data_IF_803305551359
#
_entry.id   IF_803305551359
#
_cell.length_a   1.000
_cell.length_b   1.000
_cell.length_c   1.000
_cell.angle_alpha   90.00
_cell.angle_beta   90.00
_cell.angle_gamma   90.00
#
_symmetry.space_group_name_H-M   'P 1'
#
loop_
_entity.id
_entity.type
_entity.pdbx_description
1 polymer ?
#
# COMPACT_ATOMS: atom_id res chain seq x y z
N UNK A 1 16.19 -30.74 24.78
CA UNK A 1 17.57 -30.97 24.10
C UNK A 1 17.11 -31.02 22.60
N UNK A 2 16.34 -32.58 22.31
CA UNK A 2 16.37 -32.84 21.02
C UNK A 2 15.26 -32.18 20.19
N UNK A 3 14.02 -31.48 20.85
CA UNK A 3 12.81 -30.45 20.36
C UNK A 3 13.58 -29.34 19.88
N UNK A 4 14.59 -28.31 20.78
CA UNK A 4 15.22 -27.47 20.56
C UNK A 4 16.41 -27.82 19.13
N UNK A 5 16.57 -28.20 18.49
CA UNK A 5 17.57 -28.83 17.89
C UNK A 5 16.80 -28.89 16.15
N UNK A 6 15.65 -29.55 16.56
CA UNK A 6 14.51 -30.11 15.33
C UNK A 6 13.57 -28.56 14.98
N UNK A 7 13.57 -28.10 16.35
CA UNK A 7 13.02 -26.41 15.50
C UNK A 7 13.76 -25.21 14.81
N UNK A 8 15.14 -25.83 15.23
CA UNK A 8 16.10 -24.65 15.37
C UNK A 8 16.78 -25.24 13.66
N UNK A 9 16.50 -26.69 13.02
CA UNK A 9 15.97 -26.95 11.84
C UNK A 9 15.47 -26.85 10.71
N UNK A 10 14.39 -26.82 11.99
CA UNK A 10 13.17 -26.59 10.94
C UNK A 10 13.06 -25.06 10.44
N UNK A 11 13.32 -24.41 11.35
CA UNK A 11 13.50 -22.63 11.15
C UNK A 11 14.46 -21.88 10.15
N UNK A 12 15.79 -22.52 10.08
CA UNK A 12 17.04 -22.36 9.20
C UNK A 12 16.48 -23.06 7.71
N UNK A 13 15.61 -23.98 7.66
CA UNK A 13 15.43 -24.57 6.72
C UNK A 13 13.84 -23.52 5.58
N UNK A 14 12.87 -23.32 6.93
CA UNK A 14 11.95 -22.00 6.51
C UNK A 14 12.63 -20.66 6.14
N UNK A 15 13.98 -20.20 6.62
CA UNK A 15 14.43 -19.33 6.57
C UNK A 15 14.82 -18.55 5.18
N UNK A 16 15.96 -19.93 4.54
CA UNK A 16 16.20 -20.12 3.88
C UNK A 16 14.95 -20.39 2.75
N UNK A 17 14.21 -20.93 2.88
CA UNK A 17 12.92 -21.39 1.86
C UNK A 17 12.24 -20.08 1.75
N UNK A 18 11.72 -19.00 2.21
CA UNK A 18 10.47 -18.28 2.62
C UNK A 18 11.13 -17.12 3.17
N UNK A 19 12.50 -16.82 2.95
CA UNK A 19 12.99 -15.41 3.26
C UNK A 19 13.08 -14.91 1.91
N UNK A 20 13.22 -15.37 0.72
CA UNK A 20 13.35 -14.58 -0.48
C UNK A 20 11.72 -14.12 -0.70
N UNK A 21 11.07 -14.94 -0.61
CA UNK A 21 9.55 -14.95 -0.76
C UNK A 21 8.70 -13.88 0.05
N UNK A 22 9.67 -13.78 0.90
CA UNK A 22 8.93 -12.32 2.18
C UNK A 22 9.16 -11.27 1.18
N UNK A 23 10.43 -11.43 1.03
CA UNK A 23 10.77 -10.27 0.39
C UNK A 23 10.72 -9.89 -0.82
N UNK A 24 10.17 -10.53 -1.48
CA UNK A 24 9.20 -10.10 -2.94
C UNK A 24 8.17 -10.11 -2.53
N UNK A 25 7.04 -10.73 -1.17
CA UNK A 25 5.83 -10.01 -1.58
C UNK A 25 5.75 -8.77 -0.65
N UNK A 26 6.98 -8.37 0.00
CA UNK A 26 6.51 -7.10 1.00
C UNK A 26 7.23 -6.02 -0.14
N UNK A 27 8.05 -6.18 -1.04
CA UNK A 27 9.25 -5.87 -2.48
C UNK A 27 7.73 -5.58 -3.20
N UNK A 28 6.98 -6.15 -4.07
CA UNK A 28 5.81 -5.80 -5.19
C UNK A 28 4.29 -4.62 -4.26
N UNK A 29 4.21 -5.30 -3.04
CA UNK A 29 3.51 -4.60 -2.32
C UNK A 29 3.74 -3.17 -2.02
N UNK A 30 4.75 -3.02 -1.48
CA UNK A 30 5.40 -1.51 -1.24
C UNK A 30 5.61 -1.00 -2.92
N UNK A 31 5.92 -1.73 -4.32
CA UNK A 31 6.55 -0.67 -5.21
C UNK A 31 5.26 -0.53 -5.81
N UNK A 32 4.12 -1.18 -5.95
CA UNK A 32 2.87 -0.71 -6.43
C UNK A 32 2.55 0.38 -6.03
N UNK A 33 2.41 0.41 -4.71
CA UNK A 33 1.98 1.59 -3.38
C UNK A 33 2.73 2.72 -4.13
N UNK A 34 4.12 2.39 -3.91
CA UNK A 34 5.22 3.72 -4.29
C UNK A 34 4.85 4.56 -5.83
N UNK A 35 4.98 3.85 -6.59
CA UNK A 35 4.32 4.13 -8.16
C UNK A 35 3.93 4.82 -8.59
N UNK A 36 2.40 4.07 -7.96
CA UNK A 36 0.99 4.71 -7.51
C UNK A 36 0.73 5.68 -7.56
N UNK A 37 1.29 6.28 -5.74
CA UNK A 37 1.52 7.18 -5.19
C UNK A 37 2.53 8.72 -5.40
N UNK A 38 3.66 7.92 -6.58
CA UNK A 38 4.69 9.27 -7.06
C UNK A 38 3.82 9.64 -8.72
N UNK A 39 2.90 8.42 -8.97
CA UNK A 39 2.22 9.44 -9.70
C UNK A 39 0.96 10.45 -9.84
N UNK A 40 0.12 9.82 -8.75
CA UNK A 40 -0.98 11.02 -8.19
C UNK A 40 0.00 12.04 -7.31
N UNK A 41 1.14 12.51 -7.32
CA UNK A 41 1.77 13.55 -7.09
C UNK A 41 2.36 14.13 -7.85
N UNK A 42 2.88 13.64 -9.06
CA UNK A 42 3.69 14.03 -10.31
C UNK A 42 2.19 14.86 -10.91
N UNK A 43 1.46 14.27 -11.01
CA UNK A 43 0.15 14.93 -11.85
C UNK A 43 -0.40 15.89 -11.15
N UNK A 44 -1.00 15.48 -9.45
CA UNK A 44 -1.39 17.15 -9.14
C UNK A 44 -0.27 18.24 -9.06
N UNK A 45 0.60 18.10 -8.53
CA UNK A 45 1.54 18.92 -8.04
C UNK A 45 2.14 19.59 -9.68
N UNK A 46 2.39 18.93 -10.64
CA UNK A 46 2.54 19.45 -11.96
C UNK A 46 1.58 20.26 -12.68
N UNK A 47 0.03 19.54 -12.44
CA UNK A 47 -0.87 20.84 -12.90
C UNK A 47 -0.79 22.08 -11.91
N UNK A 48 -0.79 21.57 -10.40
CA UNK A 48 -0.58 23.31 -9.68
C UNK A 48 0.57 23.60 -10.71
N UNK A 49 1.97 23.20 -10.30
CA UNK A 49 3.10 24.03 -11.10
C UNK A 49 2.69 24.67 -12.26
N UNK A 50 2.03 23.90 -13.37
CA UNK A 50 1.58 24.76 -14.51
C UNK A 50 0.51 25.89 -14.37
N UNK A 51 -0.45 25.74 -13.36
CA UNK A 51 -1.79 26.51 -13.23
C UNK A 51 -0.68 28.09 -13.12
N UNK A 52 0.44 27.92 -11.95
CA UNK A 52 1.35 28.63 -11.27
C UNK A 52 1.31 29.58 -12.32
N UNK A 53 1.91 29.68 -13.24
CA UNK A 53 2.32 29.90 -14.61
C UNK A 53 1.24 30.59 -15.29
N UNK A 54 0.15 30.60 -15.05
CA UNK A 54 -1.06 31.33 -15.64
C UNK A 54 -1.52 32.80 -15.01
N UNK A 55 -1.28 33.58 -15.78
CA UNK A 55 -2.01 34.94 -15.43
C UNK A 55 -3.57 35.57 -14.99
N UNK A 56 -4.28 34.37 -14.60
CA UNK A 56 -5.59 34.37 -14.60
C UNK A 56 -6.25 34.02 -13.13
N UNK A 57 -7.32 34.45 -13.04
CA UNK A 57 -7.53 34.94 -11.39
C UNK A 57 -9.18 34.75 -11.53
N UNK A 58 -9.58 33.97 -12.75
CA UNK A 58 -10.84 33.75 -12.49
C UNK A 58 -11.79 33.00 -11.60
N UNK A 59 -12.83 32.59 -11.31
CA UNK A 59 -13.37 31.67 -10.22
C UNK A 59 -12.50 30.54 -10.51
N UNK A 60 -13.34 29.85 -11.81
CA UNK A 60 -12.85 28.69 -12.53
C UNK A 60 -11.18 28.40 -12.16
N UNK A 61 -10.62 28.97 -12.19
CA UNK A 61 -9.23 28.88 -11.83
C UNK A 61 -9.09 28.96 -10.47
N UNK A 62 -9.72 29.34 -9.25
CA UNK A 62 -9.25 28.95 -8.22
C UNK A 62 -10.27 27.79 -7.51
N UNK A 63 -10.92 27.54 -8.67
CA UNK A 63 -11.65 25.99 -7.61
C UNK A 63 -10.69 24.81 -8.68
N UNK A 64 -9.86 25.45 -10.14
CA UNK A 64 -8.70 24.13 -10.47
C UNK A 64 -7.73 24.15 -9.60
N UNK A 65 -7.19 24.98 -9.24
CA UNK A 65 -6.21 25.28 -7.90
C UNK A 65 -6.34 24.26 -6.72
N UNK A 66 -7.91 24.54 -6.16
CA UNK A 66 -8.56 24.21 -4.90
C UNK A 66 -8.32 22.50 -4.97
N UNK A 67 -8.68 22.11 -6.35
CA UNK A 67 -9.09 20.55 -6.44
C UNK A 67 -7.69 19.51 -7.05
N UNK A 68 -6.50 20.74 -7.52
CA UNK A 68 -5.45 19.86 -7.49
C UNK A 68 -5.04 19.72 -5.82
N UNK A 69 -5.03 20.86 -4.90
CA UNK A 69 -4.35 20.79 -3.49
C UNK A 69 -4.98 19.57 -3.07
N UNK A 70 -6.53 19.29 -3.21
CA UNK A 70 -7.01 18.14 -2.97
C UNK A 70 -6.78 17.03 -3.16
N UNK A 71 -6.29 16.77 -4.03
CA UNK A 71 -5.59 15.78 -5.29
C UNK A 71 -4.95 15.36 -4.24
N UNK A 72 -3.21 16.17 -4.40
CA UNK A 72 -2.25 15.98 -3.29
C UNK A 72 -2.69 15.47 -1.75
N UNK A 73 -3.94 16.06 -1.19
CA UNK A 73 -3.90 15.96 0.09
C UNK A 73 -4.72 14.63 0.47
N UNK A 74 -5.17 14.20 -0.72
CA UNK A 74 -5.81 12.22 -0.99
C UNK A 74 -4.98 11.52 -1.24
N UNK A 75 -3.68 12.20 -1.96
CA UNK A 75 -2.69 10.85 -2.28
C UNK A 75 -1.75 11.14 -0.57
N UNK A 76 -1.21 11.99 -0.21
CA UNK A 76 -0.77 11.77 1.69
C UNK A 76 -1.73 10.92 2.19
N UNK A 77 -2.90 10.62 2.35
CA UNK A 77 -4.02 9.91 3.21
C UNK A 77 -3.55 8.69 2.85
N UNK A 78 -3.96 8.63 1.62
CA UNK A 78 -3.15 7.24 0.51
C UNK A 78 -2.07 6.49 1.45
N UNK A 79 -1.04 7.20 0.97
CA UNK A 79 0.06 6.91 1.71
C UNK A 79 0.32 6.38 3.05
N UNK A 80 0.03 7.35 3.71
CA UNK A 80 -0.58 7.27 5.31
C UNK A 80 -1.27 5.67 5.69
N UNK A 81 -2.40 5.68 5.10
CA UNK A 81 -3.00 4.62 4.89
C UNK A 81 -2.36 3.54 4.73
N UNK A 82 -1.73 3.03 3.32
CA UNK A 82 -0.68 2.10 2.60
C UNK A 82 0.13 2.39 3.20
N UNK A 83 0.64 2.63 4.36
CA UNK A 83 2.13 2.04 4.63
C UNK A 83 1.36 1.33 5.86
N UNK A 84 0.51 1.85 6.91
CA UNK A 84 -0.17 1.26 7.76
C UNK A 84 -0.37 -0.41 7.51
N UNK A 85 -1.29 -0.47 6.19
CA UNK A 85 -1.56 -1.81 5.90
C UNK A 85 -0.73 -2.77 5.56
N UNK A 86 0.37 -2.25 4.76
CA UNK A 86 1.61 -2.62 4.52
C UNK A 86 2.18 -2.92 5.34
N UNK A 87 2.32 -2.16 7.13
CA UNK A 87 2.71 -2.70 8.30
C UNK A 87 1.83 -3.88 8.66
N UNK A 88 0.63 -3.66 9.02
CA UNK A 88 -0.12 -4.94 9.02
C UNK A 88 -0.37 -5.75 8.18
N UNK A 89 0.18 -6.20 7.05
CA UNK A 89 0.74 -7.38 6.11
C UNK A 89 1.92 -7.47 6.94
N UNK A 90 3.11 -7.55 6.85
CA UNK A 90 4.27 -7.55 7.63
C UNK A 90 4.41 -8.74 8.18
N UNK A 91 3.75 -7.94 9.39
CA UNK A 91 3.38 -8.17 10.80
C UNK A 91 2.62 -9.90 10.89
N UNK A 92 1.47 -9.94 9.96
CA UNK A 92 0.16 -11.45 9.73
C UNK A 92 1.62 -12.51 9.17
N UNK A 93 2.63 -12.03 8.13
CA UNK A 93 3.13 -12.90 7.77
C UNK A 93 4.42 -13.49 7.96
N UNK A 94 4.41 -12.37 9.06
CA UNK A 94 5.72 -13.05 10.32
C UNK A 94 5.31 -13.74 10.94
N UNK A 95 3.75 -13.58 11.59
CA UNK A 95 2.85 -14.69 12.73
C UNK A 95 2.55 -15.83 11.79
N UNK A 96 2.04 -16.16 10.44
CA UNK A 96 1.79 -17.06 9.94
C UNK A 96 3.41 -17.98 9.90
N UNK A 97 4.57 -17.45 9.55
CA UNK A 97 5.82 -18.01 8.76
C UNK A 97 5.89 -18.42 10.67
N UNK A 98 5.61 -17.86 11.71
CA UNK A 98 6.22 -18.48 13.50
C UNK A 98 4.81 -19.65 13.44
N UNK A 99 4.06 -19.80 12.90
CA UNK A 99 2.60 -20.75 13.30
C UNK A 99 3.14 -21.53 12.13
N UNK A 100 3.41 -22.07 10.97
CA UNK A 100 4.21 -22.66 10.11
C UNK A 100 5.33 -23.96 10.61
N UNK A 101 6.24 -22.85 11.31
CA UNK A 101 7.31 -23.30 11.96
C UNK A 101 7.13 -24.30 12.87
N UNK A 102 6.18 -23.91 13.64
CA UNK A 102 5.94 -24.89 15.24
C UNK A 102 4.53 -25.64 14.69
N UNK A 103 4.32 -25.46 13.48
CA UNK A 103 3.12 -27.22 13.19
C UNK A 103 4.26 -28.14 12.45
N UNK A 104 5.36 -27.47 11.48
CA UNK A 104 6.38 -28.09 11.30
C UNK A 104 7.42 -28.91 12.31
N UNK A 105 7.65 -28.16 13.46
CA UNK A 105 8.29 -29.25 14.24
C UNK A 105 7.50 -29.89 15.29
N UNK A 106 6.50 -29.44 15.70
CA UNK A 106 5.60 -30.47 16.68
C UNK A 106 4.85 -30.94 16.08
N UNK A 107 4.82 -31.34 15.02
CA UNK A 107 3.34 -31.72 13.81
C UNK A 107 1.78 -31.36 14.77
N UNK A 108 1.58 -30.55 15.43
CA UNK A 108 0.34 -30.48 15.96
C UNK A 108 -0.50 -29.28 14.75
N UNK A 109 -1.68 -29.74 14.89
CA UNK A 109 -2.70 -29.15 14.05
C UNK A 109 -3.38 -27.63 14.10
N UNK A 110 -2.27 -26.84 13.88
CA UNK A 110 -2.22 -25.19 14.36
C UNK A 110 -3.53 -25.06 13.32
N UNK A 111 -4.34 -25.57 12.34
CA UNK A 111 -4.84 -25.06 11.20
C UNK A 111 -6.10 -23.97 12.06
N UNK A 112 -6.78 -23.80 12.28
CA UNK A 112 -7.27 -22.82 12.94
C UNK A 112 -6.94 -21.41 13.06
N UNK A 113 -5.75 -21.27 13.70
CA UNK A 113 -4.95 -20.20 13.86
C UNK A 113 -4.44 -19.41 12.37
N UNK A 114 -3.94 -20.60 11.63
CA UNK A 114 -3.43 -20.48 10.53
C UNK A 114 -4.79 -19.95 9.27
N UNK A 115 -5.68 -20.54 9.40
CA UNK A 115 -6.61 -19.97 8.68
C UNK A 115 -6.89 -18.55 8.79
N UNK A 116 -6.86 -18.09 9.99
CA UNK A 116 -7.29 -16.55 10.43
C UNK A 116 -6.36 -16.08 9.83
N UNK A 117 -5.33 -16.34 10.47
CA UNK A 117 -4.25 -15.40 9.63
C UNK A 117 -3.88 -15.26 8.14
N UNK A 118 -4.40 -16.19 7.36
CA UNK A 118 -4.61 -16.42 5.79
C UNK A 118 -5.55 -15.67 5.29
N UNK A 119 -6.80 -15.83 6.31
CA UNK A 119 -8.08 -14.88 5.68
C UNK A 119 -7.64 -13.25 5.79
N UNK A 120 -6.81 -13.09 6.82
CA UNK A 120 -6.37 -11.82 7.61
C UNK A 120 -5.78 -11.16 6.12
N UNK A 121 -4.49 -12.02 5.94
CA UNK A 121 -3.64 -11.89 5.06
C UNK A 121 -4.38 -11.44 3.62
N UNK A 122 -5.43 -12.15 3.69
CA UNK A 122 -5.91 -11.99 1.98
C UNK A 122 -7.12 -11.14 1.94
N UNK A 123 -7.45 -10.78 2.93
CA UNK A 123 -8.31 -9.07 3.65
C UNK A 123 -7.46 -8.33 3.45
N UNK A 124 -6.41 -8.40 4.15
CA UNK A 124 -5.42 -6.89 3.83
C UNK A 124 -5.28 -6.78 2.41
N UNK A 125 -4.39 -7.79 1.80
CA UNK A 125 -4.19 -7.73 -0.27
C UNK A 125 -5.50 -7.02 -0.48
N UNK A 126 -6.24 -7.45 -0.63
CA UNK A 126 -7.97 -7.09 -0.86
C UNK A 126 -8.36 -5.60 -0.63
N UNK A 127 -8.16 -5.29 0.68
CA UNK A 127 -8.82 -4.22 1.36
C UNK A 127 -7.41 -3.07 0.84
N UNK A 128 -6.85 -3.10 -0.20
CA UNK A 128 -6.10 -1.59 -0.98
C UNK A 128 -7.02 -1.20 -1.43
N UNK A 129 -7.18 0.25 -1.00
CA UNK A 129 -8.46 1.15 -1.19
C UNK A 129 -8.43 1.46 -2.87
N UNK A 130 -8.85 1.64 -3.61
CA UNK A 130 -8.84 2.03 -4.59
C UNK A 130 -9.29 3.36 -4.80
N UNK A 131 -10.55 3.33 -4.09
CA UNK A 131 -11.08 4.98 -3.26
C UNK A 131 -10.47 6.07 -3.35
N UNK A 132 -9.00 5.96 -2.81
CA UNK A 132 -8.29 6.93 -2.12
C UNK A 132 -7.21 7.69 -3.72
N UNK A 133 -6.87 7.00 -4.56
CA UNK A 133 -6.49 6.91 -5.51
C UNK A 133 -7.29 7.75 -6.83
N UNK A 134 -8.09 7.05 -6.36
CA UNK A 134 -9.55 7.44 -7.18
C UNK A 134 -9.98 8.53 -6.95
N UNK A 135 -10.16 9.04 -5.88
CA UNK A 135 -10.17 10.63 -5.23
C UNK A 135 -9.27 11.45 -6.09
N UNK A 136 -8.14 10.72 -5.34
CA UNK A 136 -6.96 11.74 -6.14
C UNK A 136 -6.54 11.88 -7.60
N UNK A 137 -6.84 10.82 -8.55
CA UNK A 137 -7.32 11.11 -9.88
C UNK A 137 -8.41 11.44 -9.88
N UNK A 138 -9.68 11.57 -9.63
CA UNK A 138 -11.25 12.42 -9.52
C UNK A 138 -10.61 14.06 -9.47
N UNK A 139 -10.45 14.30 -8.38
CA UNK A 139 -9.50 16.24 -8.05
C UNK A 139 -8.73 16.35 -9.11
N UNK A 140 -7.73 15.73 -10.10
CA UNK A 140 -6.99 15.85 -10.68
C UNK A 140 -7.58 15.98 -12.24
N UNK A 141 -8.81 15.17 -12.51
CA UNK A 141 -9.56 15.25 -13.88
C UNK A 141 -10.04 16.41 -13.67
N UNK A 142 -11.14 16.85 -12.35
CA UNK A 142 -11.76 17.88 -12.23
C UNK A 142 -11.29 19.02 -12.54
N UNK A 143 -9.80 19.05 -11.90
CA UNK A 143 -9.21 20.43 -11.74
C UNK A 143 -8.84 20.93 -13.15
N UNK A 144 -8.14 19.61 -14.50
CA UNK A 144 -7.91 20.07 -15.77
C UNK A 144 -9.70 20.18 -16.24
N UNK A 145 -10.35 19.89 -15.86
CA UNK A 145 -11.75 20.45 -16.59
C UNK A 145 -12.03 22.10 -16.54
N UNK A 146 -11.87 22.39 -15.12
CA UNK A 146 -12.01 23.74 -14.76
C UNK A 146 -10.75 24.64 -15.18
N UNK A 147 -9.78 24.14 -15.29
CA UNK A 147 -8.75 25.08 -16.19
C UNK A 147 -8.99 25.21 -17.65
N UNK A 148 -9.89 24.01 -18.19
CA UNK A 148 -10.58 24.43 -19.48
C UNK A 148 -11.48 25.57 -19.98
N UNK A 149 -12.32 25.35 -18.55
CA UNK A 149 -12.91 26.40 -18.50
C UNK A 149 -12.78 27.58 -18.10
N UNK A 150 -11.48 27.99 -16.99
CA UNK A 150 -10.67 29.10 -17.27
C UNK A 150 -9.94 29.81 -18.26
N UNK A 151 -9.47 29.32 -19.35
CA UNK A 151 -9.29 29.76 -20.47
C UNK A 151 -10.14 30.88 -21.02
#
# INVERSE_FOLDING_TARGET
MAEDSALRQASLRYAEYYGDVRRHLVGEHSAEVRWSTASLFALNGGALAFAGQLENQNLFFMFAVLSFWLGILTSFVFVGYSQTKTCEFIANIMKLEELYILQAATGSKLTGEIEQFEAKKNEISTAYTPYLSYASFGFFSLGLALLGFAR
#
